data_IF_147444837857
#
_entry.id   IF_147444837857
#
_cell.length_a   1.000
_cell.length_b   1.000
_cell.length_c   1.000
_cell.angle_alpha   90.00
_cell.angle_beta   90.00
_cell.angle_gamma   90.00
#
_symmetry.space_group_name_H-M   'P 1'
#
loop_
_entity.id
_entity.type
_entity.pdbx_description
1 polymer ?
#
# COMPACT_ATOMS: atom_id res chain seq x y z
N UNK A 1 23.90 -12.93 -21.83
CA UNK A 1 23.89 -13.67 -20.10
C UNK A 1 21.94 -13.15 -19.63
N UNK A 2 21.14 -14.05 -19.68
CA UNK A 2 19.91 -13.13 -19.16
C UNK A 2 19.79 -13.88 -17.73
N UNK A 3 19.87 -12.33 -17.13
CA UNK A 3 19.41 -12.38 -15.71
C UNK A 3 18.28 -11.47 -15.78
N UNK A 4 16.95 -12.32 -15.96
CA UNK A 4 15.35 -11.54 -15.61
C UNK A 4 14.42 -12.87 -14.84
N UNK A 5 14.95 -13.64 -15.01
CA UNK A 5 13.91 -14.61 -14.57
C UNK A 5 13.59 -14.95 -12.66
N UNK A 6 14.19 -14.46 -11.96
CA UNK A 6 14.65 -14.65 -10.99
C UNK A 6 13.42 -13.98 -9.94
N UNK A 7 12.86 -12.50 -10.45
CA UNK A 7 12.26 -11.57 -9.76
C UNK A 7 10.70 -12.14 -9.63
N UNK A 8 10.14 -12.22 -11.01
CA UNK A 8 9.03 -12.46 -11.05
C UNK A 8 8.33 -13.90 -10.13
N UNK A 9 9.23 -14.90 -9.87
CA UNK A 9 8.72 -15.64 -8.49
C UNK A 9 8.36 -15.34 -7.46
N UNK A 10 9.30 -14.14 -6.79
CA UNK A 10 9.09 -13.84 -5.42
C UNK A 10 7.99 -12.97 -5.62
N UNK A 11 7.76 -11.89 -6.30
CA UNK A 11 6.56 -10.73 -6.31
C UNK A 11 5.12 -12.04 -6.77
N UNK A 12 5.51 -12.98 -7.30
CA UNK A 12 4.22 -13.85 -7.29
C UNK A 12 3.50 -14.80 -5.90
N UNK A 13 4.71 -14.76 -5.00
CA UNK A 13 4.66 -15.18 -4.02
C UNK A 13 4.34 -13.82 -3.02
N UNK A 14 4.59 -13.13 -3.21
CA UNK A 14 4.37 -11.95 -2.68
C UNK A 14 2.67 -11.87 -2.75
N UNK A 15 2.12 -10.90 -3.88
CA UNK A 15 0.71 -11.04 -4.45
C UNK A 15 -0.28 -12.35 -3.40
N UNK A 16 0.31 -13.79 -3.27
CA UNK A 16 -0.73 -14.60 -2.43
C UNK A 16 -0.13 -13.92 -1.24
N UNK A 17 0.85 -13.61 -0.29
CA UNK A 17 0.86 -13.11 0.90
C UNK A 17 -0.41 -11.82 0.81
N UNK A 18 -0.21 -10.82 0.30
CA UNK A 18 -0.72 -9.79 0.26
C UNK A 18 -2.49 -10.27 0.13
N UNK A 19 -2.91 -10.96 -1.06
CA UNK A 19 -4.38 -11.91 -1.03
C UNK A 19 -4.87 -12.31 0.33
N UNK A 20 -3.90 -12.55 1.50
CA UNK A 20 -4.48 -13.12 2.20
C UNK A 20 -4.13 -11.72 3.84
N UNK A 21 -4.06 -10.78 3.72
CA UNK A 21 -3.62 -9.85 4.31
C UNK A 21 -4.95 -8.56 4.68
N UNK A 22 -6.06 -9.25 5.21
CA UNK A 22 -6.85 -8.47 5.46
C UNK A 22 -6.98 -8.01 6.86
N UNK A 23 -7.13 -6.83 7.55
CA UNK A 23 -7.24 -6.05 8.83
C UNK A 23 -8.43 -6.47 9.46
N UNK A 24 -8.03 -6.46 10.63
CA UNK A 24 -9.74 -6.07 11.31
C UNK A 24 -10.47 -4.87 11.03
N UNK A 25 -11.52 -5.05 11.33
CA UNK A 25 -12.48 -4.07 11.02
C UNK A 25 -12.17 -3.08 9.65
N UNK A 26 -11.93 -4.00 8.18
CA UNK A 26 -11.78 -3.52 7.36
C UNK A 26 -13.49 -3.49 7.12
N UNK A 27 -13.77 -2.56 5.94
CA UNK A 27 -15.35 -2.53 6.04
C UNK A 27 -15.75 -3.96 4.56
N UNK A 28 -16.84 -4.88 5.28
CA UNK A 28 -17.19 -5.90 4.27
C UNK A 28 -17.23 -5.73 3.05
N UNK A 29 -17.71 -4.41 2.67
CA UNK A 29 -18.18 -3.86 0.74
C UNK A 29 -16.48 -3.79 0.35
N UNK A 30 -15.50 -3.87 0.72
CA UNK A 30 -14.14 -3.40 0.17
C UNK A 30 -14.07 -4.03 -0.91
N UNK A 31 -13.32 -3.56 -1.64
CA UNK A 31 -12.69 -4.57 -2.71
C UNK A 31 -11.53 -4.56 -2.13
N UNK A 32 -10.68 -5.71 -2.35
CA UNK A 32 -9.34 -5.46 -2.44
C UNK A 32 -8.34 -5.69 -3.41
N UNK A 33 -7.19 -4.90 -3.30
CA UNK A 33 -6.17 -4.86 -4.26
C UNK A 33 -4.95 -5.07 -3.82
N UNK A 34 -4.50 -6.13 -4.54
CA UNK A 34 -2.94 -6.35 -4.02
C UNK A 34 -1.80 -6.04 -4.94
N UNK A 35 -0.24 -5.54 -4.50
CA UNK A 35 0.76 -5.70 -5.41
C UNK A 35 1.88 -5.41 -4.15
N UNK A 36 3.06 -5.02 -5.13
CA UNK A 36 4.41 -5.08 -3.67
C UNK A 36 5.28 -4.40 -4.77
N UNK A 37 6.87 -4.48 -4.54
CA UNK A 37 7.54 -4.09 -5.32
C UNK A 37 8.64 -4.21 -4.50
N UNK A 38 10.10 -3.76 -3.96
CA UNK A 38 11.61 -3.41 -3.87
C UNK A 38 11.84 -2.05 -3.21
N UNK A 39 12.32 -2.40 -2.10
CA UNK A 39 13.23 -1.26 -1.24
C UNK A 39 14.03 -1.39 -0.88
N UNK A 40 15.19 -1.37 -1.54
CA UNK A 40 16.82 -1.57 -1.16
C UNK A 40 16.87 -3.34 -1.43
N UNK A 41 16.37 -3.45 -2.53
CA UNK A 41 16.61 -4.95 -2.56
C UNK A 41 15.82 -5.77 -1.62
N UNK A 42 14.88 -5.85 -0.93
CA UNK A 42 14.00 -6.55 -0.38
C UNK A 42 12.82 -6.14 -0.70
N UNK A 43 11.66 -7.46 -1.04
CA UNK A 43 10.36 -7.20 -1.96
C UNK A 43 9.40 -7.01 -0.52
N UNK A 44 8.51 -6.50 -0.92
CA UNK A 44 7.62 -6.41 0.57
C UNK A 44 5.86 -6.59 -0.78
N UNK A 45 4.83 -6.68 0.18
CA UNK A 45 3.59 -7.11 -0.48
C UNK A 45 2.93 -5.90 0.44
N UNK A 46 1.82 -5.61 -0.43
CA UNK A 46 0.87 -4.71 -0.19
C UNK A 46 -0.64 -5.01 -0.87
N UNK A 47 -1.49 -4.81 0.46
CA UNK A 47 -3.09 -4.96 0.64
C UNK A 47 -3.66 -3.84 0.63
N UNK A 48 -4.54 -3.11 -0.42
CA UNK A 48 -5.24 -2.11 0.04
C UNK A 48 -6.83 -2.38 -0.12
N UNK A 49 -7.52 -2.41 0.90
CA UNK A 49 -8.82 -2.38 0.60
C UNK A 49 -9.84 -1.10 0.75
N UNK A 50 -10.18 -1.16 -0.05
CA UNK A 50 -11.63 0.25 -0.42
C UNK A 50 -12.29 0.25 -0.67
N UNK A 51 -13.22 0.83 -0.14
CA UNK A 51 -14.84 0.96 -0.85
C UNK A 51 -14.82 2.30 -1.28
N UNK A 52 -15.88 2.28 -2.25
CA UNK A 52 -16.28 3.45 -3.53
C UNK A 52 -16.50 4.53 -2.99
N UNK A 53 -17.08 4.63 -1.31
CA UNK A 53 -16.88 6.28 -0.65
C UNK A 53 -15.85 6.07 0.24
N UNK A 54 -14.61 5.74 -0.18
CA UNK A 54 -13.34 6.00 0.00
C UNK A 54 -12.53 5.65 1.70
N UNK A 55 -13.44 4.64 2.27
CA UNK A 55 -13.21 4.24 3.51
C UNK A 55 -12.01 2.59 3.02
N UNK A 56 -11.44 2.30 4.50
CA UNK A 56 -10.78 1.05 4.17
C UNK A 56 -9.43 0.71 4.92
N UNK A 57 -8.99 0.16 4.49
CA UNK A 57 -7.26 -0.45 5.08
C UNK A 57 -6.10 -0.58 3.99
N UNK A 58 -4.90 -0.14 4.91
CA UNK A 58 -3.99 -0.55 4.15
C UNK A 58 -2.97 -1.64 5.19
N UNK A 59 -2.93 -2.85 4.34
CA UNK A 59 -1.82 -3.75 5.29
C UNK A 59 -0.88 -3.76 4.17
N UNK A 60 0.53 -4.02 4.83
CA UNK A 60 2.11 -4.49 4.54
C UNK A 60 2.44 -5.60 5.30
N UNK A 61 3.18 -6.30 4.43
CA UNK A 61 3.55 -7.70 5.19
C UNK A 61 4.84 -6.92 6.17
N UNK A 62 5.23 -5.96 6.92
CA UNK A 62 6.39 -5.28 7.37
C UNK A 62 5.37 -4.33 9.02
N UNK A 63 5.52 -2.93 8.96
CA UNK A 63 5.56 -2.27 9.80
C UNK A 63 3.92 -1.63 10.09
N UNK A 64 3.33 -2.20 9.15
CA UNK A 64 1.59 -2.13 9.62
C UNK A 64 0.83 -3.33 8.96
N UNK A 65 1.28 -4.36 9.16
CA UNK A 65 0.83 -5.72 9.60
C UNK A 65 -0.44 -5.58 9.73
N UNK A 66 -0.88 -4.91 10.80
CA UNK A 66 -2.15 -4.68 11.75
C UNK A 66 -3.72 -4.11 10.90
N UNK A 67 -2.89 -3.30 9.54
CA UNK A 67 -3.72 -2.51 8.98
C UNK A 67 -4.10 -0.80 9.41
N UNK A 68 -3.50 -0.59 8.33
CA UNK A 68 -3.37 1.32 8.44
C UNK A 68 -4.97 1.62 8.37
N UNK A 69 -5.42 2.11 9.37
CA UNK A 69 -6.97 3.11 8.10
C UNK A 69 -6.46 3.95 7.40
N UNK A 70 -7.35 4.01 6.29
CA UNK A 70 -7.15 5.08 5.62
C UNK A 70 -8.04 6.29 6.16
N UNK A 71 -7.69 7.77 5.74
CA UNK A 71 -8.55 8.51 6.22
C UNK A 71 -8.97 9.14 4.87
N UNK A 72 -10.65 9.28 4.80
CA UNK A 72 -10.98 9.64 3.70
C UNK A 72 -10.94 10.87 3.27
N UNK A 73 -10.88 12.05 4.59
CA UNK A 73 -10.54 13.06 4.12
C UNK A 73 -9.56 14.30 3.40
N UNK A 74 -8.36 12.58 3.17
CA UNK A 74 -7.15 12.80 2.78
C UNK A 74 -7.38 12.49 1.06
N UNK A 75 -8.48 12.02 0.43
CA UNK A 75 -8.22 11.01 -0.49
C UNK A 75 -8.39 12.66 -1.63
N UNK A 76 -7.61 12.06 -2.29
CA UNK A 76 -7.38 12.87 -4.03
C UNK A 76 -7.46 12.27 -4.88
N UNK A 77 -8.06 12.13 -5.97
CA UNK A 77 -8.65 11.73 -7.35
C UNK A 77 -7.89 13.09 -8.19
N UNK A 78 -6.90 12.15 -9.00
CA UNK A 78 -5.73 12.70 -10.01
C UNK A 78 -6.56 12.33 -10.91
N UNK A 79 -5.49 13.07 -12.16
CA UNK A 79 -5.83 12.64 -13.67
C UNK A 79 -5.94 11.36 -13.87
N UNK A 80 -6.30 10.81 -15.48
CA UNK A 80 -6.07 9.46 -15.47
C UNK A 80 -6.44 8.25 -14.67
N UNK A 81 -7.86 8.71 -13.79
CA UNK A 81 -8.18 7.62 -12.57
C UNK A 81 -7.31 7.37 -11.41
N UNK A 82 -5.91 8.17 -11.31
CA UNK A 82 -5.43 7.65 -10.32
C UNK A 82 -6.00 8.55 -9.27
N UNK A 83 -5.42 7.78 -7.66
CA UNK A 83 -5.95 8.08 -6.58
C UNK A 83 -4.29 8.44 -5.57
N UNK A 84 -4.86 9.43 -4.41
CA UNK A 84 -3.85 9.44 -3.57
C UNK A 84 -4.20 9.61 -1.91
N UNK A 85 -4.03 9.07 -0.96
CA UNK A 85 -4.53 9.17 0.22
C UNK A 85 -3.28 8.76 1.32
N UNK A 86 -3.65 9.45 2.28
CA UNK A 86 -3.13 8.78 3.89
C UNK A 86 -4.50 7.76 4.33
N UNK A 87 -2.96 6.55 5.23
CA UNK A 87 -3.59 5.62 5.88
C UNK A 87 -2.55 5.52 7.13
N UNK A 88 -3.68 5.64 8.70
CA UNK A 88 -2.74 5.62 9.94
C UNK A 88 -3.40 4.39 11.06
N UNK A 89 -2.30 4.28 11.82
CA UNK A 89 -2.04 3.05 12.90
C UNK A 89 -1.05 2.37 12.16
N UNK A 90 -0.37 2.22 11.63
CA UNK A 90 0.90 1.37 11.78
C UNK A 90 1.45 1.56 13.26
N UNK A 91 2.20 0.62 13.35
CA UNK A 91 2.90 0.04 14.82
C UNK A 91 3.95 0.90 14.54
N UNK A 92 4.70 0.95 16.00
CA UNK A 92 5.96 1.65 16.51
C UNK A 92 6.41 3.06 16.23
N UNK A 93 7.37 3.53 15.39
CA UNK A 93 8.02 4.91 14.95
C UNK A 93 6.74 5.39 13.50
N UNK A 94 6.59 4.05 12.99
CA UNK A 94 5.46 4.55 11.58
C UNK A 94 4.29 4.85 12.43
N UNK A 95 3.51 6.02 11.67
CA UNK A 95 2.30 6.32 12.49
C UNK A 95 1.20 5.88 11.13
N UNK A 96 2.04 5.90 10.13
CA UNK A 96 1.25 5.81 8.94
C UNK A 96 1.95 5.70 7.49
N UNK A 97 1.16 5.54 6.61
CA UNK A 97 1.33 5.28 5.19
C UNK A 97 0.90 6.68 4.08
N UNK A 98 1.52 7.33 3.25
CA UNK A 98 0.63 8.08 2.48
C UNK A 98 0.77 7.21 0.97
N UNK A 99 -0.23 6.75 0.01
CA UNK A 99 -0.31 5.72 -1.46
C UNK A 99 -0.43 7.96 -2.26
N UNK A 100 0.42 7.58 -3.10
CA UNK A 100 0.38 8.37 -4.22
C UNK A 100 0.34 8.25 -5.42
N UNK A 101 -0.64 8.66 -6.45
CA UNK A 101 -0.63 8.44 -7.92
C UNK A 101 -0.97 6.49 -8.36
N UNK A 102 -1.63 6.19 -7.45
CA UNK A 102 -2.41 4.68 -7.32
C UNK A 102 -3.43 4.67 -8.34
N UNK A 103 -3.02 3.62 -8.98
CA UNK A 103 -4.05 3.46 -10.37
C UNK A 103 -4.19 2.01 -10.29
N UNK A 104 -5.68 1.48 -9.81
CA UNK A 104 -6.06 0.32 -9.61
C UNK A 104 -6.67 -0.30 -10.67
N UNK A 105 -6.44 -1.62 -11.19
CA UNK A 105 -7.37 -2.60 -12.26
C UNK A 105 -7.45 -4.06 -11.02
N UNK A 106 -8.73 -4.30 -11.25
CA UNK A 106 -9.53 -5.64 -11.07
C UNK A 106 -8.70 -6.57 -10.14
N UNK A 107 -8.98 -6.37 -9.29
CA UNK A 107 -8.03 -6.92 -8.16
C UNK A 107 -6.82 -6.63 -7.93
N UNK A 108 -6.67 -5.62 -8.20
CA UNK A 108 -5.11 -5.71 -8.55
C UNK A 108 -4.13 -3.70 -8.65
N UNK A 109 -2.68 -3.67 -8.07
CA UNK A 109 -2.15 -2.46 -8.02
C UNK A 109 -1.62 -2.27 -9.35
N UNK A 110 -2.05 -1.62 -10.49
CA UNK A 110 -1.08 -1.59 -11.45
C UNK A 110 -0.21 -0.68 -11.14
N UNK A 111 -0.20 0.42 -10.72
CA UNK A 111 0.90 1.26 -10.25
C UNK A 111 0.68 1.98 -9.09
N UNK A 112 1.63 2.83 -8.16
CA UNK A 112 1.29 3.53 -7.21
C UNK A 112 2.77 4.04 -6.31
N UNK A 113 2.82 5.00 -5.64
CA UNK A 113 3.50 4.98 -4.97
C UNK A 113 3.72 5.13 -3.25
N UNK A 114 4.62 4.39 -2.47
CA UNK A 114 4.24 5.15 -0.65
C UNK A 114 5.03 5.42 -0.21
N UNK A 115 5.24 6.14 0.48
CA UNK A 115 6.13 6.39 1.71
C UNK A 115 5.66 6.64 3.11
N UNK A 116 6.63 6.19 4.16
CA UNK A 116 6.22 5.85 5.29
C UNK A 116 5.98 7.52 6.25
N UNK A 117 5.22 7.48 6.63
CA UNK A 117 4.65 8.72 7.67
C UNK A 117 5.10 8.45 9.48
N UNK A 118 5.75 9.40 9.50
CA UNK A 118 6.08 9.46 10.89
C UNK A 118 5.52 11.04 11.64
N UNK A 119 5.32 10.43 13.30
CA UNK A 119 5.30 11.97 13.60
C UNK A 119 6.47 12.45 14.48
N UNK A 120 6.99 13.50 14.57
CA UNK A 120 7.65 13.99 15.15
C UNK A 120 7.34 15.44 15.36
N UNK A 121 7.50 16.17 16.75
CA UNK A 121 7.20 17.00 17.56
C UNK A 121 6.17 17.43 16.96
N UNK A 122 5.08 16.70 16.51
CA UNK A 122 3.57 16.92 16.31
C UNK A 122 3.16 16.94 15.01
N UNK A 123 4.49 16.73 13.95
CA UNK A 123 3.89 17.02 12.26
C UNK A 123 3.73 15.89 12.10
N UNK A 124 3.29 15.57 11.16
CA UNK A 124 3.73 14.26 10.45
C UNK A 124 4.74 14.76 9.50
N UNK A 125 4.85 13.88 8.97
CA UNK A 125 6.44 14.29 7.78
C UNK A 125 6.68 12.47 7.62
N UNK A 126 7.01 12.49 5.93
CA UNK A 126 7.29 11.64 4.80
C UNK A 126 8.84 11.03 5.57
N UNK A 127 9.01 9.98 5.45
CA UNK A 127 10.21 9.28 5.58
C UNK A 127 10.59 8.44 4.74
N UNK A 128 11.87 8.67 4.26
CA UNK A 128 12.74 7.58 3.39
C UNK A 128 12.27 8.08 2.07
N UNK A 129 12.39 7.31 1.19
CA UNK A 129 12.38 7.12 -0.43
C UNK A 129 11.13 6.89 -0.88
N UNK A 130 10.57 7.28 -1.84
CA UNK A 130 8.53 6.13 -2.10
C UNK A 130 9.77 4.99 -2.49
N UNK A 131 8.58 4.37 -2.14
CA UNK A 131 8.86 2.77 -2.51
C UNK A 131 7.33 2.53 -4.07
N UNK A 132 7.68 2.18 -5.00
CA UNK A 132 6.99 1.81 -5.92
C UNK A 132 6.00 0.76 -5.80
N UNK A 133 4.74 1.27 -5.94
CA UNK A 133 3.53 -0.34 -6.21
C UNK A 133 3.43 -0.73 -8.11
N UNK A 134 3.71 -2.14 -7.76
CA UNK A 134 3.05 -2.52 -9.04
C UNK A 134 2.60 -4.03 -8.36
N UNK A 135 1.91 -4.55 -9.66
CA UNK A 135 1.11 -6.21 -9.81
C UNK A 135 2.43 -6.93 -10.37
N UNK A 136 3.96 -6.37 -10.74
CA UNK A 136 4.67 -7.34 -11.82
C UNK A 136 5.99 -8.05 -10.81
#
# INVERSE_FOLDING_TARGET
>A
MPRRLTTCLALLLLAGCAANMRPEGTPTDALTFTGGGLRGGSAYAVAIHLTDDGRGTVALDSDCRNGARIEPSTIKHGDAGTLSFRAFGCGGRTVGVEIQHLKLIAGKIESGELVFLQRRDNLITTVGQPMLLSDK
#
